data_IF_594111828524
#
_entry.id   IF_594111828524
#
_cell.length_a   1.000
_cell.length_b   1.000
_cell.length_c   1.000
_cell.angle_alpha   90.00
_cell.angle_beta   90.00
_cell.angle_gamma   90.00
#
_symmetry.space_group_name_H-M   'P 1'
#
loop_
_entity.id
_entity.type
_entity.pdbx_description
1 polymer ?
#
# COMPACT_ATOMS: atom_id res chain seq x y z
N UNK A 1 -29.37 -63.89 8.33
CA UNK A 1 -29.91 -62.89 7.68
C UNK A 1 -29.44 -61.64 9.00
N UNK A 2 -28.00 -60.97 8.10
CA UNK A 2 -26.77 -60.23 8.67
C UNK A 2 -27.33 -58.89 8.36
N UNK A 3 -27.83 -58.21 9.21
CA UNK A 3 -28.33 -56.61 9.03
C UNK A 3 -26.67 -55.84 8.71
N UNK A 4 -26.75 -55.14 7.86
CA UNK A 4 -25.70 -54.25 7.70
C UNK A 4 -25.94 -53.08 8.22
N UNK A 5 -26.04 -52.22 9.31
CA UNK A 5 -26.11 -50.91 9.12
C UNK A 5 -25.39 -50.02 8.76
N UNK A 6 -25.47 -49.32 7.50
CA UNK A 6 -24.30 -48.38 6.84
C UNK A 6 -25.01 -47.05 7.75
N UNK A 7 -24.11 -46.32 8.48
CA UNK A 7 -23.57 -45.40 9.14
C UNK A 7 -23.57 -44.34 8.54
N UNK A 8 -24.39 -43.17 8.19
CA UNK A 8 -24.57 -42.18 7.53
C UNK A 8 -23.52 -40.99 8.20
N UNK A 9 -22.28 -41.09 8.62
CA UNK A 9 -21.54 -39.72 8.80
C UNK A 9 -21.63 -38.92 7.91
N UNK A 10 -22.25 -37.61 8.36
CA UNK A 10 -22.86 -36.41 8.00
C UNK A 10 -21.61 -35.73 8.38
N UNK A 11 -21.18 -35.06 6.86
CA UNK A 11 -20.15 -34.39 7.50
C UNK A 11 -20.60 -32.92 7.35
N UNK A 12 -20.62 -32.19 8.70
CA UNK A 12 -20.60 -30.97 8.89
C UNK A 12 -19.66 -30.08 7.38
N UNK A 13 -20.55 -29.64 6.95
CA UNK A 13 -19.90 -28.73 5.68
C UNK A 13 -19.83 -27.49 6.99
N UNK A 14 -18.85 -27.17 7.02
CA UNK A 14 -18.65 -25.87 7.38
C UNK A 14 -18.44 -24.60 6.64
N UNK A 15 -19.34 -24.13 6.77
CA UNK A 15 -19.30 -22.32 5.97
C UNK A 15 -18.06 -21.96 5.81
N UNK A 16 -16.82 -21.49 4.53
CA UNK A 16 -15.91 -20.67 5.26
C UNK A 16 -16.07 -19.70 5.83
N UNK A 17 -15.29 -19.12 6.55
CA UNK A 17 -15.58 -17.86 6.78
C UNK A 17 -15.06 -16.54 5.83
N UNK A 18 -16.23 -15.79 6.15
CA UNK A 18 -16.38 -14.42 5.44
C UNK A 18 -15.01 -13.56 6.04
N UNK A 19 -14.44 -12.69 5.12
CA UNK A 19 -13.58 -11.68 5.39
C UNK A 19 -13.24 -10.83 4.07
N UNK A 20 -13.67 -9.66 4.93
CA UNK A 20 -13.77 -8.33 3.63
C UNK A 20 -11.76 -7.53 3.69
N UNK A 21 -11.26 -7.68 2.63
CA UNK A 21 -9.97 -7.00 2.59
C UNK A 21 -10.51 -5.21 2.05
N UNK A 22 -9.99 -4.67 2.64
CA UNK A 22 -9.93 -2.78 1.95
C UNK A 22 -8.81 -2.82 1.34
N UNK A 23 -8.99 -2.76 -0.08
CA UNK A 23 -7.75 -2.07 -0.51
C UNK A 23 -7.39 -0.24 -0.31
N UNK A 24 -5.62 0.26 -0.40
CA UNK A 24 -5.31 1.49 -0.03
C UNK A 24 -6.00 1.74 -1.27
N UNK A 25 -6.03 1.92 -2.78
CA UNK A 25 -5.77 2.11 -4.24
C UNK A 25 -6.49 1.33 -5.23
N UNK A 26 -7.04 1.55 -6.75
CA UNK A 26 -7.71 0.96 -7.22
C UNK A 26 -7.56 -0.07 -7.84
N UNK A 27 -8.09 -1.03 -8.41
CA UNK A 27 -7.38 -1.97 -8.62
C UNK A 27 -6.14 -2.12 -9.41
N UNK A 28 -5.23 -2.77 -9.40
CA UNK A 28 -4.10 -2.69 -10.14
C UNK A 28 -2.94 -4.13 -9.77
N UNK A 29 -2.11 -3.99 -10.35
CA UNK A 29 -0.98 -4.80 -10.21
C UNK A 29 -0.20 -5.09 -8.34
N UNK A 30 -0.28 -3.73 -8.16
CA UNK A 30 0.43 -3.00 -7.11
C UNK A 30 -0.50 -4.36 -5.63
N UNK A 31 -1.35 -4.84 -5.97
CA UNK A 31 -2.32 -5.62 -5.25
C UNK A 31 -1.99 -7.40 -5.29
N UNK A 32 -1.15 -7.40 -6.61
CA UNK A 32 -1.86 -8.81 -7.58
C UNK A 32 -1.52 -10.08 -6.34
N UNK A 33 -0.81 -9.99 -5.66
CA UNK A 33 -0.45 -10.84 -4.76
C UNK A 33 -1.74 -11.30 -4.00
N UNK A 34 -2.79 -10.91 -3.62
CA UNK A 34 -3.92 -10.63 -3.14
C UNK A 34 -5.19 -11.32 -4.25
N UNK A 35 -4.97 -10.55 -5.24
CA UNK A 35 -5.99 -10.97 -6.56
C UNK A 35 -5.92 -12.90 -7.04
N UNK A 36 -4.18 -12.91 -7.23
CA UNK A 36 -3.69 -14.43 -7.38
C UNK A 36 -4.04 -15.46 -6.28
N UNK A 37 -4.20 -14.70 -4.73
CA UNK A 37 -4.47 -15.51 -3.89
C UNK A 37 -6.27 -15.82 -3.87
N UNK A 38 -6.99 -15.09 -4.84
CA UNK A 38 -8.49 -15.30 -4.79
C UNK A 38 -8.68 -15.77 -5.86
N UNK A 39 -7.81 -15.88 -6.94
CA UNK A 39 -8.14 -16.73 -8.23
C UNK A 39 -7.74 -18.25 -8.36
N UNK A 40 -6.26 -18.41 -7.35
CA UNK A 40 -5.67 -19.49 -7.62
C UNK A 40 -6.34 -20.24 -6.57
N UNK A 41 -7.66 -19.86 -5.82
CA UNK A 41 -8.39 -20.23 -4.60
C UNK A 41 -7.34 -20.94 -3.49
N UNK A 42 -6.28 -19.96 -3.11
CA UNK A 42 -5.68 -20.03 -1.95
C UNK A 42 -6.46 -19.35 -0.96
N UNK A 43 -7.07 -18.81 -0.63
CA UNK A 43 -8.35 -18.22 0.14
C UNK A 43 -9.19 -19.25 0.41
N UNK A 44 -9.55 -20.06 -0.40
CA UNK A 44 -10.23 -20.94 -0.40
C UNK A 44 -9.97 -22.35 0.30
N UNK A 45 -8.46 -22.71 -0.21
CA UNK A 45 -7.89 -23.86 0.45
C UNK A 45 -7.75 -23.73 2.01
N UNK A 46 -7.48 -22.39 2.81
CA UNK A 46 -7.66 -22.11 4.03
C UNK A 46 -9.13 -21.97 4.59
N UNK A 47 -10.02 -22.22 3.53
CA UNK A 47 -11.48 -22.00 4.25
C UNK A 47 -11.96 -20.66 4.68
N UNK A 48 -11.57 -19.83 3.36
CA UNK A 48 -11.72 -18.07 3.44
C UNK A 48 -12.51 -18.34 2.37
N UNK A 49 -13.48 -17.27 2.79
CA UNK A 49 -13.98 -16.63 1.62
C UNK A 49 -13.83 -15.30 1.45
N UNK A 50 -12.94 -14.08 0.91
CA UNK A 50 -12.19 -12.80 0.86
C UNK A 50 -13.17 -12.66 -0.37
N UNK A 51 -13.94 -11.59 0.02
CA UNK A 51 -13.94 -10.34 -0.93
C UNK A 51 -12.85 -9.22 -0.41
N UNK A 52 -12.63 -8.35 -2.00
CA UNK A 52 -11.39 -7.70 -1.91
C UNK A 52 -12.29 -6.57 -2.60
N UNK A 53 -12.16 -5.03 -1.31
CA UNK A 53 -13.09 -4.16 -1.92
C UNK A 53 -11.55 -2.65 -2.52
N UNK A 54 -11.90 -2.50 -3.81
CA UNK A 54 -10.95 -1.33 -4.02
C UNK A 54 -11.17 -0.11 -3.21
N UNK A 55 -9.83 0.55 -3.38
CA UNK A 55 -9.71 1.57 -2.92
C UNK A 55 -10.48 3.09 -3.81
N UNK A 56 -9.82 4.39 -3.44
CA UNK A 56 -9.71 5.23 -4.53
C UNK A 56 -9.21 6.72 -3.54
N UNK A 57 -8.90 7.21 -4.71
CA UNK A 57 -8.24 9.06 -4.08
C UNK A 57 -8.71 9.44 -3.06
N UNK A 58 -9.86 9.15 -2.64
CA UNK A 58 -10.74 9.85 -1.29
C UNK A 58 -11.18 8.93 -0.55
N UNK A 59 -10.62 7.84 -1.00
CA UNK A 59 -11.46 6.79 0.27
C UNK A 59 -10.02 6.44 1.07
N UNK A 60 -10.25 6.91 2.85
CA UNK A 60 -9.29 6.30 3.81
C UNK A 60 -9.63 4.98 4.13
N UNK A 61 -8.75 4.16 3.96
CA UNK A 61 -8.94 2.54 4.87
C UNK A 61 -8.85 2.59 6.04
N UNK A 62 -8.41 3.24 7.12
CA UNK A 62 -8.18 3.50 8.29
C UNK A 62 -10.04 3.59 8.87
N UNK A 63 -10.31 4.54 8.35
CA UNK A 63 -11.78 4.75 8.78
C UNK A 63 -12.76 4.30 8.04
N UNK A 64 -12.47 3.30 6.93
CA UNK A 64 -13.45 1.96 6.52
C UNK A 64 -13.16 0.82 7.29
N UNK A 65 -12.07 0.82 8.10
CA UNK A 65 -11.86 -0.52 9.09
C UNK A 65 -12.51 -0.35 10.09
N UNK A 66 -12.16 1.10 10.68
CA UNK A 66 -12.88 1.48 12.24
C UNK A 66 -14.52 1.76 11.75
N UNK A 67 -14.91 2.12 10.64
CA UNK A 67 -16.87 1.87 10.83
C UNK A 67 -17.25 0.67 10.59
N UNK A 68 -16.17 -0.50 10.72
CA UNK A 68 -16.37 -1.76 10.49
C UNK A 68 -16.63 -2.44 8.82
N UNK A 69 -16.87 -1.64 8.01
CA UNK A 69 -16.96 -1.48 6.79
C UNK A 69 -15.65 -2.96 5.92
N UNK A 70 -14.72 -3.18 6.63
CA UNK A 70 -13.70 -3.98 6.51
C UNK A 70 -13.09 -4.94 7.62
N UNK A 71 -12.53 -6.06 7.64
CA UNK A 71 -11.77 -6.77 8.37
C UNK A 71 -10.80 -6.45 8.97
N UNK A 72 -9.90 -6.17 7.37
CA UNK A 72 -8.74 -6.14 6.99
C UNK A 72 -7.86 -4.71 6.47
N UNK A 73 -7.36 -4.64 6.67
CA UNK A 73 -6.80 -3.13 5.13
C UNK A 73 -5.25 -2.79 4.85
N UNK A 74 -5.42 -2.89 3.83
CA UNK A 74 -3.88 -2.44 3.22
C UNK A 74 -3.60 -1.03 3.80
N UNK A 75 -2.62 -0.49 3.77
CA UNK A 75 -2.60 0.62 4.11
C UNK A 75 -1.30 1.29 4.43
N UNK A 76 -0.62 2.02 3.81
CA UNK A 76 0.89 2.70 4.20
C UNK A 76 1.31 3.00 5.55
N UNK A 77 2.44 2.93 6.23
CA UNK A 77 2.58 3.02 7.56
C UNK A 77 2.05 4.31 8.10
N UNK A 78 2.57 5.53 7.26
CA UNK A 78 2.62 6.47 7.82
C UNK A 78 1.12 7.16 7.92
N UNK A 79 0.03 6.41 7.26
CA UNK A 79 -1.59 6.99 7.67
C UNK A 79 -2.16 5.92 8.72
N UNK A 80 -1.43 4.66 8.48
CA UNK A 80 -2.31 3.96 9.71
C UNK A 80 -1.11 4.52 10.90
N UNK A 81 -0.24 4.96 11.18
CA UNK A 81 0.93 5.41 12.30
C UNK A 81 -0.32 6.77 12.63
N UNK A 82 -0.72 7.61 11.48
CA UNK A 82 -1.26 8.94 12.18
C UNK A 82 -2.67 8.71 12.66
N UNK A 83 -3.51 7.62 11.77
CA UNK A 83 -5.14 7.13 12.19
C UNK A 83 -4.42 6.40 13.54
N UNK A 84 -3.59 5.80 14.01
CA UNK A 84 -3.81 5.16 15.60
C UNK A 84 -3.20 6.20 16.38
N UNK A 85 -2.54 7.75 15.89
CA UNK A 85 -2.29 8.57 17.02
C UNK A 85 -3.86 9.14 17.23
N UNK A 86 -4.57 9.07 16.74
CA UNK A 86 -6.18 9.53 16.55
C UNK A 86 -6.90 8.66 17.52
N UNK A 87 -6.53 7.67 17.87
CA UNK A 87 -7.05 6.50 18.76
C UNK A 87 -8.11 5.74 17.60
N UNK A 88 -7.57 5.74 16.49
CA UNK A 88 -7.73 4.14 15.39
C UNK A 88 -6.87 3.12 16.00
N UNK A 89 -7.05 2.41 16.61
CA UNK A 89 -5.87 1.16 17.39
C UNK A 89 -5.41 0.06 16.15
N UNK A 90 -5.42 0.53 14.80
CA UNK A 90 -4.91 -0.25 14.13
C UNK A 90 -3.12 -0.75 14.17
N UNK A 91 -3.17 -2.09 13.82
CA UNK A 91 -1.83 -2.64 14.19
C UNK A 91 -1.44 -3.56 12.89
N UNK A 92 0.14 -3.48 12.39
CA UNK A 92 0.00 -3.69 11.50
C UNK A 92 0.60 -5.84 11.96
N UNK A 93 0.07 -6.57 10.76
CA UNK A 93 0.00 -7.97 11.03
C UNK A 93 1.09 -8.90 10.09
N UNK A 94 1.34 -8.03 8.98
CA UNK A 94 2.65 -8.55 7.66
C UNK A 94 2.46 -7.18 6.77
N UNK A 95 3.63 -7.40 6.18
CA UNK A 95 4.39 -6.34 5.35
C UNK A 95 5.09 -7.08 4.60
N UNK A 96 4.46 -7.26 3.29
CA UNK A 96 4.76 -7.86 1.73
C UNK A 96 5.82 -6.77 1.58
N UNK A 97 5.75 -5.44 1.20
CA UNK A 97 6.27 -4.39 0.62
C UNK A 97 7.61 -4.21 1.52
N UNK A 98 8.70 -4.58 0.71
CA UNK A 98 10.41 -4.30 1.40
C UNK A 98 10.82 -3.17 1.17
N UNK A 99 10.67 -2.09 -0.01
CA UNK A 99 10.97 -0.81 -0.30
C UNK A 99 9.56 -0.21 -0.48
N UNK A 100 9.94 0.98 -1.11
CA UNK A 100 8.86 2.43 -1.10
C UNK A 100 9.39 2.38 -2.11
N UNK A 101 8.14 2.51 -3.19
CA UNK A 101 7.90 2.92 -4.62
C UNK A 101 7.96 4.60 -4.89
N UNK A 102 7.61 5.19 -4.01
CA UNK A 102 7.17 6.70 -3.99
C UNK A 102 8.28 7.36 -4.08
N UNK A 103 8.28 8.20 -5.37
CA UNK A 103 8.91 9.50 -5.60
C UNK A 103 8.62 10.32 -5.93
N UNK A 104 8.96 11.84 -6.41
CA UNK A 104 8.67 12.97 -7.45
C UNK A 104 9.26 12.79 -8.30
N UNK A 105 8.22 13.12 -9.24
CA UNK A 105 8.70 13.21 -10.96
C UNK A 105 8.22 14.70 -11.12
N UNK A 106 9.54 15.20 -11.54
CA UNK A 106 9.67 16.97 -11.94
C UNK A 106 10.01 16.99 -13.67
N UNK A 107 9.39 18.11 -14.10
CA UNK A 107 10.20 18.48 -15.03
C UNK A 107 11.58 19.56 -14.75
N UNK A 108 12.75 18.57 -16.19
CA UNK A 108 13.83 19.52 -15.58
C UNK A 108 14.12 20.70 -15.99
N UNK A 109 13.04 21.39 -16.89
CA UNK A 109 13.24 22.59 -17.61
C UNK A 109 13.19 23.60 -16.28
N UNK A 110 11.95 23.29 -15.45
CA UNK A 110 12.04 24.07 -14.02
C UNK A 110 13.07 24.22 -13.06
N UNK A 111 14.28 24.01 -13.73
CA UNK A 111 15.41 24.06 -12.85
C UNK A 111 15.89 23.38 -11.43
N UNK A 112 14.87 22.50 -11.39
CA UNK A 112 14.92 21.65 -9.64
C UNK A 112 15.86 20.99 -10.52
N UNK A 113 16.69 20.88 -9.17
CA UNK A 113 18.22 19.58 -9.27
C UNK A 113 18.28 18.89 -7.95
N UNK A 114 17.83 19.96 -7.05
CA UNK A 114 17.94 19.06 -5.65
C UNK A 114 16.47 19.42 -4.47
N UNK A 115 16.23 18.74 -3.51
CA UNK A 115 15.39 19.24 -2.57
C UNK A 115 15.25 20.88 -2.07
N UNK A 116 16.45 21.23 -2.28
CA UNK A 116 16.03 22.95 -1.84
C UNK A 116 16.09 24.02 -2.63
N UNK A 117 15.70 23.38 -4.04
CA UNK A 117 14.90 23.62 -5.05
C UNK A 117 13.77 23.74 -5.44
N UNK A 118 12.74 23.33 -4.25
CA UNK A 118 11.49 23.33 -3.98
C UNK A 118 10.79 24.24 -4.23
N UNK A 119 11.34 25.04 -3.57
CA UNK A 119 11.13 26.78 -2.59
C UNK A 119 10.73 27.43 -4.24
N UNK A 120 9.11 27.77 -3.62
CA UNK A 120 8.31 28.38 -5.13
C UNK A 120 7.92 27.14 -5.77
N UNK A 121 7.72 26.47 -5.90
CA UNK A 121 7.44 25.69 -6.56
C UNK A 121 5.83 24.81 -6.64
N UNK A 122 5.04 24.47 -7.30
CA UNK A 122 3.65 23.75 -7.01
C UNK A 122 3.91 22.48 -7.03
N UNK A 123 3.83 21.60 -6.51
CA UNK A 123 4.59 19.94 -6.33
C UNK A 123 2.39 19.38 -5.76
N UNK A 124 2.24 18.24 -6.82
CA UNK A 124 1.05 17.22 -6.36
C UNK A 124 1.28 16.40 -6.04
N UNK A 125 0.85 16.67 -4.94
CA UNK A 125 0.82 15.54 -3.66
C UNK A 125 -0.75 14.61 -3.11
N UNK A 126 -0.64 13.42 -3.11
CA UNK A 126 -1.98 12.54 -3.00
C UNK A 126 -2.12 13.01 -1.59
N UNK A 127 -3.68 12.87 -1.23
CA UNK A 127 -4.18 13.16 0.31
C UNK A 127 -4.75 11.72 0.66
N UNK A 128 -5.49 12.03 1.93
CA UNK A 128 -5.70 10.98 2.54
C UNK A 128 -4.66 10.23 3.42
N UNK A 129 -3.89 10.82 3.55
CA UNK A 129 -2.72 9.70 4.52
C UNK A 129 -1.47 9.56 4.15
N UNK A 130 -1.51 9.50 1.46
CA UNK A 130 -0.97 9.65 1.46
C UNK A 130 0.51 10.70 0.99
N UNK A 131 -0.21 12.20 1.98
CA UNK A 131 0.83 12.91 1.91
C UNK A 131 1.76 13.23 3.28
N UNK A 132 1.47 12.18 3.81
CA UNK A 132 2.55 12.49 4.96
C UNK A 132 3.70 12.33 4.88
N UNK A 133 4.15 11.49 3.90
CA UNK A 133 5.51 11.19 3.33
C UNK A 133 6.43 12.40 3.00
N UNK A 134 5.72 13.34 1.93
CA UNK A 134 5.72 14.02 1.42
C UNK A 134 6.07 15.60 2.13
N UNK A 135 5.24 15.62 3.44
CA UNK A 135 4.94 16.55 4.51
C UNK A 135 6.06 16.52 5.50
N UNK A 136 6.76 15.37 5.87
CA UNK A 136 7.76 14.40 6.74
C UNK A 136 8.88 15.15 6.15
N UNK A 137 9.05 15.07 4.70
CA UNK A 137 10.58 15.33 4.24
C UNK A 137 10.68 16.57 3.81
N UNK A 138 9.49 17.54 3.24
CA UNK A 138 9.67 19.24 3.00
C UNK A 138 10.35 19.99 4.32
N UNK A 139 9.50 19.22 5.71
CA UNK A 139 9.68 19.58 7.28
C UNK A 139 11.02 19.36 7.43
N UNK A 140 11.63 18.42 7.30
CA UNK A 140 13.48 17.84 7.33
C UNK A 140 14.43 18.94 6.01
N UNK A 141 13.62 19.33 5.28
CA UNK A 141 14.65 19.98 4.72
C UNK A 141 13.89 21.89 5.01
N UNK A 142 13.31 21.79 5.93
CA UNK A 142 13.03 23.46 6.18
C UNK A 142 12.03 24.42 5.35
N UNK A 143 11.35 23.47 4.56
CA UNK A 143 10.52 23.96 3.28
C UNK A 143 9.27 24.06 3.45
N UNK A 144 8.78 25.24 3.96
CA UNK A 144 7.36 25.23 4.33
C UNK A 144 5.82 24.55 3.28
N UNK A 145 5.27 24.32 3.89
CA UNK A 145 4.03 23.59 2.61
C UNK A 145 3.27 24.07 2.30
N UNK A 146 3.05 25.52 2.79
CA UNK A 146 2.08 26.70 2.85
C UNK A 146 1.85 27.46 1.65
N UNK A 147 2.89 27.17 0.29
CA UNK A 147 2.84 27.92 -0.34
C UNK A 147 4.09 29.45 -0.39
N UNK A 148 4.34 30.07 -1.13
CA UNK A 148 4.97 31.72 -0.98
C UNK A 148 6.35 31.30 -1.36
N UNK A 149 7.00 32.31 -1.72
CA UNK A 149 8.67 31.93 -2.02
C UNK A 149 9.61 31.45 -1.69
N UNK A 150 9.29 31.06 -0.55
CA UNK A 150 10.11 30.03 0.27
C UNK A 150 9.63 29.05 0.55
N UNK A 151 8.24 28.54 -0.19
CA UNK A 151 7.73 27.56 0.21
C UNK A 151 7.32 26.75 -0.85
N UNK A 152 6.90 25.41 -0.82
CA UNK A 152 6.45 24.71 -1.77
C UNK A 152 4.88 24.87 -1.50
N UNK A 153 3.74 25.02 -2.81
CA UNK A 153 2.40 25.23 -3.10
C UNK A 153 1.92 23.58 -3.26
N UNK A 154 1.26 23.48 -2.31
CA UNK A 154 0.91 22.08 -2.32
C UNK A 154 -0.11 22.01 -3.46
N UNK A 155 -0.56 20.91 -4.22
CA UNK A 155 -1.56 21.16 -5.59
C UNK A 155 -2.01 19.35 -5.18
N UNK A 156 -3.45 19.23 -4.72
CA UNK A 156 -4.19 17.90 -4.57
C UNK A 156 -4.25 17.35 -5.91
N UNK A 157 -3.26 16.33 -5.93
CA UNK A 157 -3.38 15.39 -6.89
C UNK A 157 -4.47 14.31 -6.63
N UNK A 158 -5.16 13.35 -8.20
CA UNK A 158 -5.94 12.74 -8.30
C UNK A 158 -5.17 11.41 -8.82
N UNK A 159 -5.76 10.75 -9.28
CA UNK A 159 -5.39 9.30 -9.71
C UNK A 159 -3.96 9.63 -11.01
N UNK A 160 -4.28 9.95 -11.66
CA UNK A 160 -3.70 10.44 -13.29
C UNK A 160 -2.48 11.87 -13.16
N UNK A 161 -2.09 11.70 -14.23
CA UNK A 161 -0.48 12.31 -14.41
C UNK A 161 -0.87 13.83 -15.25
N UNK A 162 -2.04 14.20 -15.24
CA UNK A 162 -2.43 15.47 -15.78
C UNK A 162 -2.10 16.75 -15.51
N UNK A 163 -1.51 16.98 -14.16
CA UNK A 163 -0.90 18.32 -13.07
C UNK A 163 0.21 18.69 -13.74
N UNK A 164 0.84 17.11 -13.89
CA UNK A 164 2.42 17.22 -14.66
C UNK A 164 2.31 17.52 -15.97
N UNK A 165 1.47 16.95 -17.05
CA UNK A 165 1.43 17.04 -18.49
C UNK A 165 0.93 18.55 -18.63
N UNK A 166 -0.08 19.00 -18.31
CA UNK A 166 -0.61 20.43 -18.40
C UNK A 166 0.30 21.27 -17.78
N UNK A 167 1.21 21.10 -17.22
CA UNK A 167 2.20 22.29 -16.62
C UNK A 167 1.12 23.46 -15.27
N UNK A 168 0.46 22.34 -14.74
CA UNK A 168 -0.13 22.62 -13.42
C UNK A 168 0.59 22.64 -12.35
N UNK A 169 1.60 21.33 -11.92
CA UNK A 169 2.58 21.35 -11.64
C UNK A 169 4.00 21.37 -12.21
N UNK A 170 4.88 21.57 -11.56
CA UNK A 170 6.60 21.66 -11.59
C UNK A 170 6.45 20.13 -10.98
N UNK A 171 6.25 19.06 -9.96
CA UNK A 171 6.48 18.23 -9.67
C UNK A 171 5.19 17.25 -9.80
N UNK A 172 4.79 16.05 -9.90
CA UNK A 172 3.53 15.32 -9.13
C UNK A 172 4.63 14.05 -8.04
N UNK A 173 3.45 13.73 -6.85
CA UNK A 173 3.77 12.26 -6.56
C UNK A 173 3.83 11.33 -7.66
N UNK A 174 4.50 10.55 -7.82
CA UNK A 174 4.90 9.26 -8.63
C UNK A 174 5.20 7.83 -7.78
N UNK A 175 4.61 6.87 -8.25
CA UNK A 175 4.88 5.62 -8.07
C UNK A 175 6.05 4.89 -8.94
N UNK A 176 7.11 4.17 -8.90
CA UNK A 176 8.53 4.25 -9.62
C UNK A 176 7.60 2.82 -10.46
N UNK A 177 6.58 2.17 -10.09
CA UNK A 177 5.78 1.37 -11.03
C UNK A 177 4.53 1.39 -11.37
N UNK A 178 3.96 3.15 -11.81
CA UNK A 178 2.96 3.54 -12.09
C UNK A 178 2.66 4.88 -12.51
N UNK A 179 2.49 5.79 -12.05
CA UNK A 179 2.27 6.90 -12.42
C UNK A 179 3.61 7.65 -13.61
N UNK A 180 4.90 7.24 -13.01
CA UNK A 180 5.97 7.57 -13.52
C UNK A 180 5.71 6.91 -15.12
N UNK A 181 5.34 5.78 -15.61
CA UNK A 181 5.27 4.77 -16.76
C UNK A 181 4.07 5.60 -17.41
N UNK A 182 3.48 5.84 -16.87
CA UNK A 182 2.09 7.19 -17.55
C UNK A 182 2.83 8.10 -18.39
N UNK A 183 3.42 8.76 -17.47
CA UNK A 183 3.90 9.96 -17.78
C UNK A 183 4.71 9.86 -18.74
N UNK A 184 5.65 8.53 -19.42
CA UNK A 184 6.25 8.24 -20.36
C UNK A 184 4.91 7.49 -21.61
N UNK A 185 4.11 7.24 -20.76
CA UNK A 185 3.33 6.58 -21.80
C UNK A 185 2.71 7.80 -22.45
N UNK A 186 2.23 8.78 -21.80
CA UNK A 186 1.72 10.16 -22.92
C UNK A 186 2.86 10.80 -23.94
N UNK A 187 4.18 10.09 -23.91
CA UNK A 187 5.11 10.72 -24.79
C UNK A 187 5.98 11.96 -24.30
N UNK A 188 6.33 11.92 -22.98
CA UNK A 188 7.33 12.34 -22.22
C UNK A 188 8.71 11.68 -21.96
N UNK A 189 9.80 11.80 -22.69
CA UNK A 189 10.84 11.68 -22.28
C UNK A 189 11.79 11.69 -21.26
N UNK A 190 12.20 10.62 -20.82
CA UNK A 190 13.18 10.41 -19.41
C UNK A 190 14.17 11.80 -19.23
N UNK A 191 14.64 11.94 -20.72
CA UNK A 191 15.76 13.08 -20.50
C UNK A 191 14.78 15.17 -20.42
N UNK A 192 13.27 14.64 -20.49
CA UNK A 192 12.84 15.88 -19.62
C UNK A 192 12.21 15.95 -18.33
N UNK A 193 12.72 14.87 -18.24
CA UNK A 193 11.92 14.74 -16.54
C UNK A 193 13.51 14.68 -15.40
N UNK A 194 13.48 14.87 -14.32
CA UNK A 194 14.38 14.95 -13.15
C UNK A 194 12.86 14.12 -11.90
N UNK A 195 13.68 12.81 -11.28
CA UNK A 195 13.35 12.28 -10.46
C UNK A 195 13.87 12.26 -8.81
N UNK A 196 13.30 12.19 -7.66
CA UNK A 196 13.42 12.10 -6.63
C UNK A 196 12.68 10.93 -5.91
N UNK A 197 13.75 9.53 -6.01
CA UNK A 197 12.80 8.60 -4.86
C UNK A 197 13.67 8.75 -3.69
N UNK A 198 12.16 8.39 -2.29
CA UNK A 198 12.22 8.98 -1.00
C UNK A 198 13.35 7.77 -0.52
N UNK A 199 13.74 6.45 -0.96
CA UNK A 199 14.26 5.78 -0.67
C UNK A 199 15.91 6.46 -0.64
N UNK A 200 16.50 6.89 -1.91
CA UNK A 200 17.52 8.04 -2.33
C UNK A 200 17.46 9.14 -1.37
N UNK A 201 16.61 9.95 -0.69
CA UNK A 201 16.75 10.73 0.07
C UNK A 201 16.53 10.44 1.24
N UNK A 202 16.42 8.96 2.03
CA UNK A 202 16.43 8.26 3.28
C UNK A 202 15.82 9.08 4.01
N UNK A 203 14.42 9.53 3.14
CA UNK A 203 12.99 9.81 3.66
C UNK A 203 11.64 8.67 3.42
N UNK A 204 12.28 7.24 3.06
CA UNK A 204 11.55 6.18 2.23
C UNK A 204 10.70 5.90 3.89
N UNK A 205 9.43 5.55 3.54
CA UNK A 205 8.75 5.05 4.39
C UNK A 205 7.83 3.47 4.00
N UNK A 206 7.06 2.75 4.62
CA UNK A 206 6.51 1.13 5.01
C UNK A 206 5.36 1.76 3.86
N UNK A 207 5.64 1.42 3.23
CA UNK A 207 4.29 0.94 2.24
C UNK A 207 3.03 -0.50 2.50
N UNK A 208 2.02 -0.66 1.96
CA UNK A 208 1.32 -1.40 1.80
C UNK A 208 1.35 -2.30 2.77
N UNK A 209 1.29 -2.21 3.64
CA UNK A 209 1.17 -3.09 5.09
C UNK A 209 -0.15 -3.84 5.58
N UNK A 210 -0.18 -4.72 6.00
CA UNK A 210 -1.52 -5.75 6.49
C UNK A 210 -1.80 -4.96 7.93
N UNK A 211 -3.43 -4.50 7.85
CA UNK A 211 -3.14 -3.51 9.28
C UNK A 211 -4.65 -4.25 9.72
N UNK A 212 -5.11 -4.48 10.90
CA UNK A 212 -6.28 -4.70 11.58
C UNK A 212 -6.32 -3.93 12.52
N UNK A 213 -7.44 -4.13 13.35
CA UNK A 213 -7.82 -3.39 14.81
C UNK A 213 -6.95 -4.32 15.95
N UNK A 214 -6.93 -3.48 16.92
CA UNK A 214 -5.67 -4.34 17.61
C UNK A 214 -6.94 -4.91 18.77
N UNK A 215 -8.09 -4.31 19.45
CA UNK A 215 -9.04 -5.38 19.99
C UNK A 215 -9.25 -6.77 19.55
N UNK A 216 -9.50 -6.51 17.81
CA UNK A 216 -9.90 -7.95 17.46
C UNK A 216 -8.64 -8.98 17.49
N UNK A 217 -7.78 -8.62 17.26
CA UNK A 217 -6.63 -9.60 17.96
C UNK A 217 -6.54 -10.83 19.01
N UNK A 218 -7.81 -10.13 20.01
CA UNK A 218 -8.06 -10.59 21.27
C UNK A 218 -8.98 -11.64 21.13
N UNK A 219 -9.55 -11.52 19.58
CA UNK A 219 -10.48 -12.69 19.61
C UNK A 219 -9.37 -14.12 18.73
N UNK A 220 -9.13 -15.57 19.95
CA UNK A 220 -9.10 -16.25 18.91
C UNK A 220 -9.80 -16.99 17.46
N UNK A 221 -10.50 -16.44 17.29
CA UNK A 221 -11.51 -16.92 16.17
C UNK A 221 -11.18 -15.90 14.85
N UNK A 222 -11.01 -14.37 15.19
CA UNK A 222 -10.50 -13.71 14.32
C UNK A 222 -8.94 -13.80 13.89
N UNK A 223 -8.20 -14.18 15.21
CA UNK A 223 -6.57 -14.66 15.12
C UNK A 223 -5.89 -15.29 13.61
N UNK A 224 -7.18 -16.47 14.10
CA UNK A 224 -6.38 -17.87 13.24
C UNK A 224 -7.06 -17.04 12.04
N UNK A 225 -8.17 -16.92 11.87
CA UNK A 225 -8.67 -16.14 10.31
C UNK A 225 -7.85 -15.34 9.77
N UNK A 226 -6.78 -14.55 10.39
CA UNK A 226 -5.31 -13.39 10.14
C UNK A 226 -4.49 -14.55 9.58
N UNK A 227 -4.03 -15.52 10.28
CA UNK A 227 -3.13 -16.35 10.15
C UNK A 227 -3.36 -17.18 8.88
N UNK A 228 -4.41 -17.52 8.72
CA UNK A 228 -4.55 -18.20 7.30
C UNK A 228 -5.01 -17.59 6.48
N UNK A 229 -5.36 -16.02 6.42
CA UNK A 229 -5.28 -14.91 5.25
C UNK A 229 -3.87 -14.58 4.75
N UNK A 230 -3.15 -14.25 5.94
CA UNK A 230 -1.83 -13.57 5.80
C UNK A 230 -1.19 -15.37 4.80
N UNK A 231 -1.07 -16.42 5.26
CA UNK A 231 -0.59 -17.56 5.16
C UNK A 231 -1.19 -17.70 3.56
N UNK A 232 -2.35 -17.54 3.11
CA UNK A 232 -2.79 -17.50 1.67
C UNK A 232 -2.25 -16.22 0.95
N UNK A 233 -2.29 -14.86 1.12
CA UNK A 233 -1.89 -14.02 0.66
C UNK A 233 -0.30 -14.07 0.02
N UNK A 234 0.49 -14.48 1.43
CA UNK A 234 2.52 -14.47 1.07
C UNK A 234 2.18 -15.59 0.30
N UNK A 235 1.30 -16.65 0.19
CA UNK A 235 1.25 -17.54 -1.67
C UNK A 235 1.03 -17.08 -2.39
N UNK A 236 0.03 -15.80 -2.79
CA UNK A 236 -0.25 -15.60 -3.86
C UNK A 236 1.04 -14.53 -4.17
N UNK A 237 1.07 -13.76 -3.70
CA UNK A 237 2.77 -12.93 -3.64
C UNK A 237 3.57 -13.67 -4.15
N UNK A 238 4.09 -14.68 -3.92
CA UNK A 238 5.17 -15.87 -4.12
C UNK A 238 4.78 -16.19 -5.60
N UNK A 239 3.65 -16.23 -5.95
CA UNK A 239 2.67 -17.02 -7.43
C UNK A 239 3.04 -15.95 -8.47
N UNK A 240 2.73 -13.93 -8.00
CA UNK A 240 2.73 -13.49 -8.51
C UNK A 240 4.13 -13.08 -9.25
N UNK A 241 5.38 -13.12 -8.19
CA UNK A 241 6.59 -12.55 -8.37
C UNK A 241 7.23 -13.75 -9.59
N UNK A 242 6.74 -14.66 -9.77
CA UNK A 242 7.43 -16.04 -10.88
C UNK A 242 6.35 -15.80 -11.60
N UNK A 243 5.59 -15.16 -12.30
CA UNK A 243 4.68 -15.23 -13.01
C UNK A 243 3.70 -13.87 -13.09
N UNK A 244 4.71 -13.09 -13.05
CA UNK A 244 4.13 -11.45 -12.95
C UNK A 244 3.32 -11.43 -14.60
N UNK A 245 3.46 -11.72 -15.26
CA UNK A 245 2.58 -11.56 -16.36
C UNK A 245 1.03 -12.10 -16.41
N UNK A 246 0.78 -14.00 -15.87
CA UNK A 246 -0.66 -13.91 -15.59
C UNK A 246 -1.22 -13.25 -14.02
N UNK A 247 -0.18 -12.81 -13.31
CA UNK A 247 -0.40 -11.84 -12.10
C UNK A 247 -1.00 -10.63 -12.76
N UNK A 248 -1.06 -10.10 -13.85
CA UNK A 248 -1.03 -8.44 -14.30
C UNK A 248 -2.26 -8.93 -14.77
N UNK A 249 -2.48 -10.56 -15.70
CA UNK A 249 -3.98 -11.08 -16.50
C UNK A 249 -4.68 -11.16 -15.23
N UNK A 250 -4.58 -11.52 -14.10
CA UNK A 250 -5.82 -11.92 -13.15
C UNK A 250 -5.99 -10.42 -12.73
N UNK A 251 -5.21 -8.99 -12.17
CA UNK A 251 -5.80 -7.89 -12.12
C UNK A 251 -6.47 -7.42 -12.66
N UNK A 252 -6.22 -7.46 -14.44
CA UNK A 252 -7.22 -7.55 -15.23
C UNK A 252 -8.62 -7.44 -15.26
N UNK A 253 -8.50 -8.73 -15.09
CA UNK A 253 -10.17 -9.70 -15.08
C UNK A 253 -11.12 -9.08 -13.92
N UNK A 254 -10.34 -8.13 -12.79
CA UNK A 254 -11.00 -8.01 -11.65
C UNK A 254 -11.06 -6.35 -11.56
N UNK A 255 -10.15 -5.69 -12.78
CA UNK A 255 -10.88 -4.22 -12.74
C UNK A 255 -12.05 -3.98 -13.09
N UNK A 256 -12.89 -3.65 -12.49
CA UNK A 256 -14.47 -3.10 -12.68
C UNK A 256 -14.38 -1.71 -13.83
N UNK A 257 -13.25 -0.94 -13.36
CA UNK A 257 -13.14 0.55 -14.19
C UNK A 257 -12.84 0.56 -15.66
N UNK A 258 -12.24 -0.92 -16.14
CA UNK A 258 -11.83 -0.78 -17.68
C UNK A 258 -10.59 0.26 -17.77
N UNK A 259 -10.45 1.10 -16.24
CA UNK A 259 -9.25 1.92 -16.73
C UNK A 259 -8.04 1.17 -16.91
N UNK A 260 -7.45 0.36 -16.53
CA UNK A 260 -6.16 -0.52 -16.70
C UNK A 260 -5.71 -1.43 -17.89
N UNK A 261 -4.82 -1.20 -18.94
CA UNK A 261 -4.39 -1.88 -19.75
C UNK A 261 -3.32 -2.54 -19.42
N UNK A 262 -3.56 -3.82 -20.69
CA UNK A 262 -2.62 -4.77 -20.08
C UNK A 262 -0.82 -4.97 -20.19
N UNK A 263 -0.58 -4.03 -21.15
CA UNK A 263 0.80 -3.31 -21.02
C UNK A 263 1.84 -2.47 -19.99
N UNK A 264 0.36 -1.67 -19.15
CA UNK A 264 0.59 -0.93 -17.88
C UNK A 264 0.70 -1.90 -17.50
N UNK A 265 -0.08 -2.84 -16.74
CA UNK A 265 -0.32 -4.32 -15.76
C UNK A 265 0.27 -4.54 -16.10
N UNK A 266 1.13 -5.38 -16.73
CA UNK A 266 2.52 -6.32 -17.08
C UNK A 266 3.63 -5.32 -16.17
N UNK A 267 3.70 -4.65 -17.27
CA UNK A 267 5.19 -3.50 -16.33
C UNK A 267 5.22 -3.41 -15.10
N UNK A 268 3.89 -2.49 -14.93
CA UNK A 268 3.69 -2.69 -12.76
C UNK A 268 3.90 -3.97 -12.35
N UNK A 269 3.87 -5.10 -12.44
CA UNK A 269 3.94 -5.80 -11.93
C UNK A 269 5.58 -6.43 -11.81
N UNK A 270 6.11 -6.08 -12.76
CA UNK A 270 7.16 -6.48 -13.10
C UNK A 270 8.34 -5.44 -12.35
N UNK A 271 7.69 -4.33 -12.27
CA UNK A 271 8.28 -3.21 -10.94
C UNK A 271 7.95 -3.36 -9.19
N UNK A 272 6.71 -4.08 -9.29
CA UNK A 272 5.97 -4.73 -7.83
C UNK A 272 7.00 -5.61 -7.54
N UNK A 273 7.35 -6.52 -8.11
CA UNK A 273 8.12 -7.48 -7.92
C UNK A 273 9.55 -7.05 -7.07
N UNK A 274 10.23 -6.20 -7.66
CA UNK A 274 11.25 -5.68 -7.26
C UNK A 274 11.25 -4.99 -5.82
N UNK A 275 10.09 -4.69 -5.39
CA UNK A 275 10.05 -4.23 -4.10
C UNK A 275 9.25 -5.07 -3.50
N UNK A 276 8.45 -6.27 -3.30
CA UNK A 276 8.36 -7.49 -2.74
C UNK A 276 9.49 -8.34 -2.69
N UNK A 277 10.41 -8.63 -3.39
CA UNK A 277 11.69 -9.40 -3.52
C UNK A 277 12.25 -9.71 -2.48
N UNK A 278 11.92 -11.20 -2.16
CA UNK A 278 12.88 -11.62 -1.01
C UNK A 278 11.96 -11.25 0.50
N UNK A 279 10.57 -11.34 0.45
CA UNK A 279 9.62 -10.81 1.28
C UNK A 279 9.06 -12.49 1.72
N UNK A 280 9.26 -11.98 3.27
CA UNK A 280 9.00 -13.01 3.62
C UNK A 280 7.42 -12.80 4.55
N UNK A 281 6.75 -11.66 3.77
CA UNK A 281 5.69 -10.63 5.00
C UNK A 281 5.81 -10.56 6.25
N UNK A 282 7.43 -10.86 6.98
CA UNK A 282 7.63 -10.27 8.33
C UNK A 282 8.10 -8.65 7.97
N UNK A 283 7.19 -7.73 8.97
CA UNK A 283 8.05 -6.23 8.80
C UNK A 283 9.50 -6.37 9.32
N UNK A 284 10.24 -5.50 9.08
CA UNK A 284 11.80 -5.40 9.43
C UNK A 284 11.50 -4.44 10.72
N UNK A 285 11.84 -4.68 12.25
CA UNK A 285 11.95 -3.80 12.92
C UNK A 285 12.75 -2.17 12.69
N UNK A 286 13.81 -2.36 11.52
CA UNK A 286 14.44 -1.62 11.36
C UNK A 286 13.93 -0.52 10.39
N UNK A 287 13.20 -1.04 9.51
CA UNK A 287 12.07 -0.32 8.14
C UNK A 287 10.97 0.52 9.20
N UNK A 288 10.44 -0.66 10.33
CA UNK A 288 9.63 0.48 11.04
C UNK A 288 10.22 1.80 11.75
N UNK A 289 11.50 1.43 12.60
CA UNK A 289 12.09 2.43 13.19
C UNK A 289 12.19 3.91 12.37
N UNK A 290 12.96 3.69 10.97
CA UNK A 290 13.40 4.14 9.89
C UNK A 290 11.51 5.44 9.79
N UNK A 291 10.87 4.71 9.24
CA UNK A 291 9.46 5.29 9.34
C UNK A 291 8.94 6.06 10.33
N UNK A 292 8.90 5.34 11.34
CA UNK A 292 8.59 6.16 12.57
C UNK A 292 9.48 7.96 13.34
N UNK A 293 10.54 7.59 12.89
CA UNK A 293 11.92 8.66 12.75
C UNK A 293 11.70 9.74 11.64
N UNK A 294 11.43 9.21 10.86
CA UNK A 294 10.77 9.89 9.17
C UNK A 294 9.62 11.31 9.39
N UNK A 295 8.54 10.13 10.33
CA UNK A 295 7.02 11.33 10.76
C UNK A 295 7.60 11.95 12.16
N UNK A 296 8.32 11.75 12.77
CA UNK A 296 8.73 12.38 13.82
C UNK A 296 9.37 13.66 13.81
N UNK A 297 9.97 13.64 12.70
CA UNK A 297 10.98 14.81 11.94
C UNK A 297 10.20 16.12 11.75
N UNK A 298 9.35 16.07 11.93
CA UNK A 298 7.95 16.92 11.31
C UNK A 298 8.72 19.13 11.33
N UNK A 299 9.29 18.70 12.25
CA UNK A 299 9.45 20.11 13.03
C UNK A 299 8.29 20.52 14.14
N UNK A 300 7.59 21.74 13.67
CA UNK A 300 6.35 22.03 14.70
C UNK A 300 5.01 21.48 14.58
N UNK A 301 4.91 20.60 13.56
CA UNK A 301 3.58 20.25 13.00
C UNK A 301 4.12 18.54 12.70
N UNK A 302 4.45 17.82 13.74
CA UNK A 302 5.14 16.15 12.39
C UNK A 302 3.92 15.31 12.84
N UNK A 303 3.63 14.34 11.56
CA UNK A 303 2.59 13.68 11.35
C UNK A 303 2.37 12.86 12.89
N UNK A 304 3.42 12.33 13.52
CA UNK A 304 2.73 11.73 14.99
C UNK A 304 3.70 12.53 15.86
N UNK A 305 3.30 12.71 17.08
CA UNK A 305 4.09 13.26 18.22
C UNK A 305 5.10 12.64 18.72
N UNK A 306 4.70 11.18 19.09
CA UNK A 306 5.30 10.30 19.81
C UNK A 306 5.72 9.30 18.97
N UNK A 307 6.31 8.23 19.59
CA UNK A 307 6.67 7.00 18.81
C UNK A 307 5.17 6.18 19.33
N UNK A 308 4.39 5.55 18.27
CA UNK A 308 3.26 4.49 18.24
C UNK A 308 4.16 3.65 19.15
N UNK A 309 3.03 2.71 20.39
CA UNK A 309 3.24 1.36 20.60
C UNK A 309 2.50 0.77 20.62
N UNK A 310 2.28 -0.79 20.18
CA UNK A 310 1.63 -1.65 20.27
C UNK A 310 1.44 -1.77 18.61
N UNK A 311 2.12 -0.67 17.42
CA UNK A 311 1.50 -0.40 15.91
C UNK A 311 2.00 -1.59 15.32
N UNK A 312 2.69 -2.60 15.56
CA UNK A 312 3.07 -3.60 14.86
C UNK A 312 3.03 -5.37 15.86
N UNK A 313 3.17 -6.53 15.27
CA UNK A 313 3.26 -7.73 15.98
C UNK A 313 3.58 -8.18 14.43
N UNK A 314 4.86 -9.91 15.36
CA UNK A 314 5.09 -11.00 14.29
C UNK A 314 3.98 -11.75 14.59
N UNK A 315 3.10 -12.01 15.71
CA UNK A 315 2.50 -12.80 16.33
C UNK A 315 1.38 -13.89 15.23
N UNK A 316 1.17 -12.97 13.93
CA UNK A 316 0.18 -13.92 12.97
C UNK A 316 1.33 -14.07 11.87
N UNK A 317 2.41 -13.36 11.42
CA UNK A 317 3.61 -13.62 10.61
C UNK A 317 4.10 -15.14 11.49
N UNK A 318 4.54 -15.13 12.28
CA UNK A 318 5.16 -16.34 13.10
C UNK A 318 4.25 -17.79 13.09
N UNK A 319 2.87 -17.28 12.96
CA UNK A 319 2.03 -18.50 12.83
C UNK A 319 1.79 -18.85 11.86
N UNK A 320 1.89 -18.04 10.47
CA UNK A 320 1.57 -18.09 8.99
C UNK A 320 2.23 -18.37 8.24
N UNK A 321 3.48 -18.63 7.94
CA UNK A 321 5.13 -18.32 7.55
C UNK A 321 5.89 -19.53 8.01
N UNK A 322 5.65 -20.27 9.08
CA UNK A 322 6.47 -20.98 9.92
C UNK A 322 5.91 -22.26 9.82
#
# INVERSE_FOLDING_TARGET
MSLFIFGLVSSIAYSADKLTLQLQWVTQAQFAGYYVALDKGYYNDENLNVTIKPGAPDISPPQVLAGGGADVMLNWMPSALAAREKGVPVVNIAQPFKSSGLMLTCWKDTGIRNPADFRGKTIGVWFFGNEYPFLSWMSQEGIPTNGGANGVKVLRQGFNVDPLIQRQADCISTMTYNEYHQVLDAGISENELVTFKYEDQGVATLEDGIYVLENRLKDPSFKDKMVRFVRASMKGWKYAERNPDEAAEIVLDNDATGAQTEKHQKRMMGEIAKLTAGSNGELDPKDYERTVSTLLAGGSDPVISKKPTGAWTHEITDLALK
#
